data_IF_865608436582
#
_entry.id   IF_865608436582
#
_cell.length_a   1.000
_cell.length_b   1.000
_cell.length_c   1.000
_cell.angle_alpha   90.00
_cell.angle_beta   90.00
_cell.angle_gamma   90.00
#
_symmetry.space_group_name_H-M   'P 1'
#
loop_
_entity.id
_entity.type
_entity.pdbx_description
1 polymer ?
#
# COMPACT_ATOMS: atom_id res chain seq x y z
N UNK A 1 9.56 2.19 4.47
CA UNK A 1 8.42 2.05 4.25
C UNK A 1 7.91 2.38 3.35
N UNK A 2 6.89 1.45 2.36
CA UNK A 2 6.51 1.83 0.80
C UNK A 2 5.80 0.57 1.26
N UNK A 3 5.03 0.08 1.69
CA UNK A 3 3.36 -1.05 1.71
C UNK A 3 4.59 -1.95 2.02
N UNK A 4 5.63 -2.17 3.13
CA UNK A 4 6.32 -3.64 3.56
C UNK A 4 7.53 -3.43 2.10
N UNK A 5 7.58 -1.96 1.61
CA UNK A 5 8.68 -2.16 0.38
C UNK A 5 8.36 -3.33 -0.86
N UNK A 6 7.86 -4.36 -0.59
CA UNK A 6 7.50 -5.47 -1.67
C UNK A 6 7.27 -4.80 -3.17
N UNK A 7 6.40 -4.07 -3.57
CA UNK A 7 6.60 -3.10 -4.93
C UNK A 7 7.88 -2.56 -5.33
N UNK A 8 8.80 -2.43 -4.30
CA UNK A 8 10.35 -2.07 -4.81
C UNK A 8 10.54 -3.16 -5.01
N UNK A 9 10.80 -4.25 -4.46
CA UNK A 9 11.31 -5.65 -5.34
C UNK A 9 11.10 -5.67 -6.95
N UNK A 10 10.24 -5.30 -7.01
CA UNK A 10 9.96 -5.32 -8.81
C UNK A 10 11.24 -4.91 -9.26
N UNK A 11 11.80 -3.54 -8.86
CA UNK A 11 12.78 -2.58 -9.20
C UNK A 11 12.08 -2.04 -10.21
N UNK A 12 10.93 -1.56 -10.64
CA UNK A 12 10.70 -0.90 -11.84
C UNK A 12 10.60 0.49 -11.28
N UNK A 13 10.06 0.97 -9.69
CA UNK A 13 9.72 2.13 -8.97
C UNK A 13 10.73 2.71 -7.64
N UNK A 14 11.48 3.92 -7.75
CA UNK A 14 11.78 4.01 -6.93
C UNK A 14 10.59 4.95 -5.33
N UNK A 15 11.18 4.70 -4.26
CA UNK A 15 10.25 5.17 -3.18
C UNK A 15 9.86 6.93 -3.53
N UNK A 16 10.13 7.65 -4.46
CA UNK A 16 10.50 8.84 -4.72
C UNK A 16 9.29 8.81 -5.85
N UNK A 17 8.99 7.98 -6.66
CA UNK A 17 8.27 8.27 -7.41
C UNK A 17 6.77 7.70 -7.29
N UNK A 18 6.92 6.57 -6.34
CA UNK A 18 5.49 6.22 -5.72
C UNK A 18 5.08 7.69 -4.80
N UNK A 19 5.85 8.21 -4.07
CA UNK A 19 5.41 9.69 -3.15
C UNK A 19 5.43 10.58 -3.66
N UNK A 20 5.78 11.04 -4.67
CA UNK A 20 5.27 11.84 -5.88
C UNK A 20 4.15 11.75 -6.67
N UNK A 21 4.18 10.27 -7.25
CA UNK A 21 2.82 10.00 -7.81
C UNK A 21 1.58 10.14 -7.08
N UNK A 22 1.87 10.16 -5.55
CA UNK A 22 0.44 10.08 -4.55
C UNK A 22 0.03 11.39 -4.22
N UNK A 23 1.33 12.55 -4.17
CA UNK A 23 1.13 13.72 -3.87
C UNK A 23 0.48 14.32 -5.22
N UNK A 24 0.64 13.68 -6.42
CA UNK A 24 0.28 14.30 -7.21
C UNK A 24 -0.71 14.17 -7.91
N UNK A 25 -1.95 13.30 -7.05
CA UNK A 25 -3.13 12.77 -7.23
C UNK A 25 -4.08 14.17 -6.72
N UNK A 26 -5.20 14.27 -6.62
CA UNK A 26 -6.37 14.89 -6.16
C UNK A 26 -6.85 14.67 -4.75
N UNK A 27 -5.61 14.82 -3.60
CA UNK A 27 -5.99 14.30 -2.64
C UNK A 27 -5.39 15.09 -1.59
N UNK A 28 -6.47 15.52 -0.59
CA UNK A 28 -5.77 16.51 0.95
C UNK A 28 -4.81 16.25 1.00
N UNK A 29 -4.41 14.94 1.49
CA UNK A 29 -2.84 14.67 2.38
C UNK A 29 -2.99 13.41 2.21
N UNK A 30 -1.80 13.52 2.02
CA UNK A 30 -0.99 11.94 1.63
C UNK A 30 -0.10 11.75 3.04
N UNK A 31 -0.72 10.29 3.25
CA UNK A 31 0.09 9.39 4.76
C UNK A 31 0.57 9.12 4.26
N UNK A 32 2.47 8.36 4.53
CA UNK A 32 3.73 7.70 4.98
C UNK A 32 3.72 7.69 6.24
N UNK A 33 3.65 5.98 6.30
CA UNK A 33 4.63 5.19 7.46
C UNK A 33 5.75 5.46 7.17
N UNK A 34 6.50 5.78 8.64
CA UNK A 34 8.27 6.13 9.50
C UNK A 34 8.10 5.21 10.48
N UNK A 35 9.28 4.65 10.21
CA UNK A 35 9.96 3.38 11.14
C UNK A 35 11.44 3.19 11.66
N UNK A 36 12.12 4.26 10.73
CA UNK A 36 13.31 4.83 10.50
C UNK A 36 13.81 6.33 10.58
N UNK A 37 14.76 6.64 10.55
CA UNK A 37 15.63 8.45 10.86
C UNK A 37 15.98 8.09 9.26
N UNK A 38 15.68 7.04 8.04
CA UNK A 38 16.63 6.98 7.03
C UNK A 38 15.60 7.65 5.87
N UNK A 39 13.99 7.00 6.52
CA UNK A 39 12.71 6.98 5.95
C UNK A 39 12.08 8.37 5.76
N UNK A 40 12.00 8.73 7.22
CA UNK A 40 12.22 10.33 7.21
C UNK A 40 12.64 11.31 6.65
N UNK A 41 13.97 10.78 6.12
CA UNK A 41 14.58 11.92 5.26
C UNK A 41 14.52 11.70 4.17
N UNK A 42 13.99 10.82 3.83
CA UNK A 42 13.50 9.95 2.54
C UNK A 42 11.60 11.16 1.94
N UNK A 43 11.07 10.57 3.53
CA UNK A 43 9.96 11.25 3.01
C UNK A 43 10.16 12.75 3.11
N UNK A 44 10.87 14.03 3.78
CA UNK A 44 11.39 15.09 3.74
C UNK A 44 11.53 15.34 2.39
N UNK A 45 12.80 14.75 2.04
CA UNK A 45 13.17 15.30 0.31
C UNK A 45 12.26 15.12 -0.78
N UNK A 46 11.15 14.02 -0.84
CA UNK A 46 10.11 13.85 -1.25
C UNK A 46 9.21 15.13 -1.53
N UNK A 47 8.88 15.36 -0.31
CA UNK A 47 7.99 16.80 -0.15
C UNK A 47 9.12 17.80 -0.43
N UNK A 48 10.08 18.25 -0.02
CA UNK A 48 10.84 19.25 -0.52
C UNK A 48 10.91 19.65 -2.24
N UNK A 49 10.91 17.75 -2.41
CA UNK A 49 11.69 18.33 -4.65
C UNK A 49 10.35 17.95 -4.79
N UNK A 50 9.31 17.83 -4.13
CA UNK A 50 7.98 17.24 -5.04
C UNK A 50 7.31 19.05 -5.82
N UNK A 51 7.59 18.44 -7.56
CA UNK A 51 6.85 19.66 -8.36
C UNK A 51 5.17 18.43 -8.80
N UNK A 52 4.19 18.88 -9.48
CA UNK A 52 3.54 18.76 -10.07
C UNK A 52 3.57 18.29 -11.10
N UNK A 53 3.87 16.45 -11.32
CA UNK A 53 3.38 15.91 -12.45
C UNK A 53 2.70 16.15 -13.78
N UNK A 54 3.48 16.24 -14.84
CA UNK A 54 2.82 16.02 -16.28
C UNK A 54 1.81 15.06 -16.62
N UNK A 55 0.78 15.40 -17.13
CA UNK A 55 0.19 13.98 -17.99
C UNK A 55 0.93 13.00 -18.33
N UNK A 56 2.07 13.34 -19.19
CA UNK A 56 3.23 12.65 -19.77
C UNK A 56 3.64 11.84 -18.90
N UNK A 57 3.95 12.44 -17.87
CA UNK A 57 5.12 11.47 -16.13
C UNK A 57 3.91 10.62 -15.88
N UNK A 58 3.06 11.02 -15.58
CA UNK A 58 1.71 10.26 -14.68
C UNK A 58 1.63 9.48 -15.52
N UNK A 59 1.89 9.40 -17.14
CA UNK A 59 1.30 8.15 -18.16
C UNK A 59 2.73 7.51 -18.13
N UNK A 60 3.62 7.78 -18.38
CA UNK A 60 4.59 7.06 -18.43
C UNK A 60 5.12 6.47 -17.05
N UNK A 61 4.49 6.42 -15.45
CA UNK A 61 4.96 6.10 -14.51
C UNK A 61 3.63 4.64 -14.57
N UNK A 62 2.36 5.19 -15.07
CA UNK A 62 1.15 3.97 -15.02
C UNK A 62 2.10 2.86 -16.05
N UNK A 63 2.18 3.70 -17.17
CA UNK A 63 2.79 2.52 -18.20
C UNK A 63 3.94 1.30 -17.71
N UNK A 64 5.09 2.20 -17.19
CA UNK A 64 6.15 1.38 -16.63
C UNK A 64 5.82 0.07 -15.47
N UNK A 65 4.49 0.32 -14.95
CA UNK A 65 3.80 -0.32 -13.69
C UNK A 65 3.37 -1.55 -14.32
N UNK A 66 2.61 -1.17 -15.39
CA UNK A 66 1.60 -2.12 -15.76
C UNK A 66 2.15 -3.64 -15.45
N UNK A 67 2.95 -4.09 -16.24
CA UNK A 67 2.97 -5.24 -16.24
C UNK A 67 3.15 -6.09 -14.68
N UNK A 68 4.57 -5.67 -13.82
CA UNK A 68 4.23 -5.83 -12.12
C UNK A 68 3.01 -5.86 -11.69
N UNK A 69 1.94 -4.74 -11.81
CA UNK A 69 0.73 -4.71 -11.70
C UNK A 69 -0.28 -5.29 -11.74
N UNK A 70 -0.16 -6.33 -12.80
CA UNK A 70 -1.19 -7.17 -13.26
C UNK A 70 -1.85 -8.17 -12.71
N UNK A 71 -0.96 -8.96 -12.43
CA UNK A 71 -1.36 -10.04 -11.24
C UNK A 71 -1.21 -9.81 -10.06
N UNK A 72 -1.13 -8.96 -9.51
CA UNK A 72 -0.97 -8.71 -7.76
C UNK A 72 0.33 -9.34 -7.26
N UNK A 73 1.19 -9.69 -7.98
CA UNK A 73 2.47 -10.66 -6.80
C UNK A 73 3.11 -9.70 -6.20
N UNK A 74 3.00 -8.03 -6.55
CA UNK A 74 3.69 -7.36 -5.47
C UNK A 74 2.45 -5.90 -4.61
N UNK A 75 1.42 -6.70 -4.17
CA UNK A 75 0.22 -6.00 -3.70
C UNK A 75 -0.06 -7.19 -2.34
N UNK A 76 0.34 -7.40 -1.84
CA UNK A 76 0.13 -9.06 -0.63
C UNK A 76 -0.55 -8.34 0.21
N UNK A 77 -1.37 -7.23 0.48
CA UNK A 77 -2.03 -6.83 1.12
C UNK A 77 -3.39 -7.23 0.73
N UNK A 78 -3.54 -7.63 -0.52
CA UNK A 78 -5.03 -7.46 -1.01
C UNK A 78 -4.90 -9.20 -1.44
N UNK A 79 -3.96 -9.61 -1.87
CA UNK A 79 -3.29 -10.88 -2.87
C UNK A 79 -3.49 -12.30 -1.49
N UNK A 80 -3.19 -11.77 -0.50
CA UNK A 80 -2.24 -12.85 0.70
C UNK A 80 -2.91 -12.64 1.72
N UNK A 81 -2.93 -13.67 2.52
CA UNK A 81 -2.98 -13.67 4.12
C UNK A 81 -1.52 -12.85 4.81
N UNK A 82 -0.48 -13.01 4.06
CA UNK A 82 1.03 -12.64 4.73
C UNK A 82 0.71 -12.00 5.45
N UNK A 83 -0.16 -10.99 5.80
CA UNK A 83 -0.43 -9.14 6.45
C UNK A 83 -1.88 -9.44 7.16
N UNK A 84 -2.21 -10.81 7.30
CA UNK A 84 -3.86 -10.77 7.82
C UNK A 84 -3.33 -11.05 9.22
N UNK A 85 -3.12 -10.25 10.63
CA UNK A 85 -3.56 -10.72 11.47
C UNK A 85 -4.40 -12.09 12.13
N UNK A 86 -5.62 -11.47 11.48
CA UNK A 86 -7.07 -12.76 11.86
C UNK A 86 -7.24 -13.75 11.21
N UNK A 87 -6.58 -13.75 9.39
CA UNK A 87 -6.07 -15.30 9.52
C UNK A 87 -5.14 -15.80 10.57
N UNK A 88 -4.25 -15.46 10.94
CA UNK A 88 -2.96 -16.04 12.00
C UNK A 88 -3.65 -16.58 13.34
N UNK A 89 -4.18 -15.91 14.21
CA UNK A 89 -5.27 -15.62 15.10
C UNK A 89 -6.61 -15.30 15.14
N UNK A 90 -7.00 -16.46 14.61
CA UNK A 90 -8.79 -16.42 14.58
C UNK A 90 -9.06 -16.18 15.65
N UNK A 91 -8.45 -16.41 17.02
CA UNK A 91 -9.13 -16.19 18.18
C UNK A 91 -8.69 -14.88 18.74
N UNK A 92 -8.50 -13.93 17.90
CA UNK A 92 -8.69 -12.15 18.34
C UNK A 92 -9.81 -11.63 17.44
N UNK A 93 -10.77 -12.70 16.82
CA UNK A 93 -12.08 -12.25 16.27
C UNK A 93 -12.93 -12.27 17.32
N UNK A 94 -12.71 -12.59 18.45
CA UNK A 94 -13.77 -12.91 19.60
C UNK A 94 -14.88 -13.71 19.30
N UNK A 95 -15.76 -14.17 19.94
CA UNK A 95 -16.89 -14.78 19.89
C UNK A 95 -18.22 -14.49 19.34
N UNK A 96 -19.18 -14.95 18.12
CA UNK A 96 -20.16 -14.31 18.02
C UNK A 96 -21.16 -14.68 19.05
N UNK A 97 -21.94 -13.18 19.32
CA UNK A 97 -22.93 -13.08 19.79
C UNK A 97 -24.02 -13.94 20.18
N UNK A 98 -24.84 -15.01 21.30
CA UNK A 98 -25.69 -15.79 21.58
C UNK A 98 -26.63 -15.56 20.02
N UNK A 99 -26.88 -14.66 20.42
CA UNK A 99 -27.86 -14.21 18.62
C UNK A 99 -27.66 -14.08 17.85
N UNK A 100 -26.37 -14.32 17.07
CA UNK A 100 -25.60 -14.79 15.66
C UNK A 100 -26.18 -16.11 15.59
N UNK A 101 -25.42 -16.83 17.03
CA UNK A 101 -25.25 -18.15 17.00
C UNK A 101 -26.91 -18.92 16.49
N UNK A 102 -27.75 -18.05 17.32
CA UNK A 102 -29.18 -18.33 16.83
C UNK A 102 -29.74 -18.48 15.57
N UNK A 103 -28.96 -17.70 14.61
CA UNK A 103 -29.37 -16.47 13.19
C UNK A 103 -28.97 -17.61 12.32
N UNK A 104 -27.61 -17.82 12.59
CA UNK A 104 -26.52 -17.87 11.64
C UNK A 104 -27.01 -19.85 11.06
N UNK A 105 -26.92 -19.75 9.74
CA UNK A 105 -26.89 -21.44 9.45
C UNK A 105 -26.39 -21.83 9.84
N UNK A 106 -26.46 -23.53 10.55
CA UNK A 106 -25.48 -24.31 10.80
C UNK A 106 -24.50 -24.50 9.58
N UNK A 107 -22.95 -23.94 10.24
CA UNK A 107 -21.88 -24.64 9.05
C UNK A 107 -21.54 -26.16 8.51
#
# INVERSE_FOLDING_TARGET
SMGSGVILKSKVVQPADCLHYALNLPTSVVITGIDKPEILDQAVQAAVTFRPMTPEQVAGLVAKTREVAAHGEYELFKTSQHFDSTAKHPEWLGEESPRVQQLAPAS
#
